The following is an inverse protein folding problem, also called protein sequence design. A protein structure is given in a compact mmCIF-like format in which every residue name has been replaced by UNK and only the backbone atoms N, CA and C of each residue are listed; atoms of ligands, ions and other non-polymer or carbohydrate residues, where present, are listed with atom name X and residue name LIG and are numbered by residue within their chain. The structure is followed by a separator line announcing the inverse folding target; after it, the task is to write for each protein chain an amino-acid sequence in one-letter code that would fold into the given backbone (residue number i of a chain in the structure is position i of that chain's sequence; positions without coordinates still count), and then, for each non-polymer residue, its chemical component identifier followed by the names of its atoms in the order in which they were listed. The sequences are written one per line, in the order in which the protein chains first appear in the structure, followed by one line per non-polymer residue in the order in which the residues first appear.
data_IF_775810228587
#
_entry.id   IF_775810228587
#
_cell.length_a   1.000
_cell.length_b   1.000
_cell.length_c   1.000
_cell.angle_alpha   90.00
_cell.angle_beta   90.00
_cell.angle_gamma   90.00
#
_symmetry.space_group_name_H-M   'P 1'
#
loop_
_entity.id
_entity.type
_entity.pdbx_description
1 polymer ?
#
# COMPACT_ATOMS: atom_id res chain seq x y z
N UNK A 1 -17.82 36.65 40.72
CA UNK A 1 -17.82 36.09 39.92
C UNK A 1 -16.51 35.11 38.96
N UNK A 2 -15.78 34.21 39.30
CA UNK A 2 -14.64 33.84 38.54
C UNK A 2 -14.94 32.76 37.70
N UNK A 3 -14.89 33.04 36.13
CA UNK A 3 -15.04 32.10 35.28
C UNK A 3 -13.38 31.18 35.52
N UNK A 4 -13.73 30.50 36.05
CA UNK A 4 -12.75 29.06 35.85
C UNK A 4 -12.61 28.54 34.37
N UNK A 5 -12.43 28.79 33.39
CA UNK A 5 -11.66 27.81 32.25
C UNK A 5 -10.81 26.99 32.98
N UNK A 6 -11.33 25.60 32.53
CA UNK A 6 -10.21 24.43 33.17
C UNK A 6 -10.27 24.31 31.59
N UNK A 7 -9.07 24.52 31.08
CA UNK A 7 -8.75 24.11 29.73
C UNK A 7 -7.75 22.63 30.42
N UNK A 8 -8.33 21.26 30.87
CA UNK A 8 -7.94 20.36 30.80
C UNK A 8 -7.78 19.45 29.78
N UNK A 9 -7.08 20.35 28.76
CA UNK A 9 -6.83 19.42 27.70
C UNK A 9 -5.92 18.09 27.81
N UNK A 10 -6.93 16.94 28.52
CA UNK A 10 -6.21 15.53 28.66
C UNK A 10 -5.34 15.16 27.46
N UNK A 11 -4.38 14.62 27.48
CA UNK A 11 -3.55 14.57 25.89
C UNK A 11 -4.23 13.19 25.17
N UNK A 12 -4.76 13.05 24.23
CA UNK A 12 -5.65 12.38 23.62
C UNK A 12 -4.63 11.33 23.40
N UNK A 13 -5.38 9.77 23.15
CA UNK A 13 -4.18 8.71 23.07
C UNK A 13 -4.01 8.60 21.80
N UNK A 14 -2.84 8.87 21.74
CA UNK A 14 -1.67 8.59 20.41
C UNK A 14 -1.30 7.27 19.90
N UNK A 15 -1.50 7.21 18.07
CA UNK A 15 -1.23 5.80 17.81
C UNK A 15 -0.34 6.41 16.44
N UNK A 16 0.80 5.47 16.26
CA UNK A 16 1.40 6.26 15.15
C UNK A 16 1.94 4.91 14.06
N UNK A 17 2.39 5.26 13.01
CA UNK A 17 2.78 4.29 12.16
C UNK A 17 3.92 4.67 11.40
N UNK A 18 4.86 4.48 11.54
CA UNK A 18 5.91 4.50 10.56
C UNK A 18 6.26 3.59 9.23
N UNK A 19 5.74 4.25 8.41
CA UNK A 19 6.08 2.95 7.02
C UNK A 19 6.98 3.78 6.00
N UNK A 20 7.70 2.72 5.43
CA UNK A 20 8.83 2.81 4.41
C UNK A 20 8.71 1.84 3.84
N UNK A 21 8.14 1.89 2.07
CA UNK A 21 8.14 0.87 1.43
C UNK A 21 9.61 1.06 0.74
N UNK A 22 9.34 -0.48 -0.09
CA UNK A 22 10.63 -1.15 -0.60
C UNK A 22 10.79 -0.15 -1.71
N UNK A 23 12.38 0.09 -1.87
CA UNK A 23 12.88 1.15 -3.62
C UNK A 23 13.67 0.71 -4.03
N UNK A 24 14.31 1.44 -4.81
CA UNK A 24 15.59 0.86 -5.26
C UNK A 24 16.83 0.59 -4.09
N UNK A 25 16.56 1.78 -2.93
CA UNK A 25 17.79 1.55 -2.44
C UNK A 25 17.58 -0.15 -1.41
N UNK A 26 16.41 -0.32 -1.27
CA UNK A 26 15.97 -1.33 -0.07
C UNK A 26 14.98 -2.27 -0.99
N UNK A 27 15.42 -3.47 -0.83
CA UNK A 27 14.74 -4.63 -1.36
C UNK A 27 13.56 -5.19 -0.78
N UNK A 28 13.63 -5.08 0.86
CA UNK A 28 12.62 -4.65 1.49
C UNK A 28 11.75 -3.64 2.16
N UNK A 29 10.81 -3.70 2.45
CA UNK A 29 9.80 -2.53 3.02
C UNK A 29 10.12 -2.75 4.88
N UNK A 30 9.35 -1.67 5.41
CA UNK A 30 9.46 -1.53 6.49
C UNK A 30 8.27 -0.72 7.52
N UNK A 31 7.57 -1.72 8.54
CA UNK A 31 6.91 -0.97 9.04
C UNK A 31 7.01 -0.73 10.82
N UNK A 32 6.95 0.33 11.27
CA UNK A 32 6.70 0.48 13.45
C UNK A 32 5.36 0.70 13.60
N UNK A 33 4.62 -0.22 14.17
CA UNK A 33 3.24 0.32 14.81
C UNK A 33 3.75 0.47 15.97
N UNK A 34 3.44 1.75 16.56
CA UNK A 34 2.52 1.64 17.63
C UNK A 34 1.67 2.34 18.26
N UNK A 35 0.87 1.54 19.10
CA UNK A 35 -0.29 1.30 19.32
C UNK A 35 -0.30 2.35 20.49
N UNK A 36 -1.12 3.26 21.05
CA UNK A 36 -2.03 4.32 22.17
C UNK A 36 -2.38 3.24 23.27
N UNK A 37 -2.89 2.33 22.99
CA UNK A 37 -3.42 1.51 24.10
C UNK A 37 -2.83 -0.02 24.39
N UNK A 38 -1.56 0.01 23.45
CA UNK A 38 -0.64 -1.30 23.92
C UNK A 38 1.22 -0.35 24.19
N UNK A 39 1.87 -1.13 25.22
CA UNK A 39 2.91 -0.36 25.58
C UNK A 39 4.05 -1.21 24.15
N UNK A 40 3.45 -2.18 23.48
CA UNK A 40 4.53 -2.87 22.50
C UNK A 40 4.29 -2.67 21.59
N UNK A 41 5.57 -2.01 20.07
CA UNK A 41 5.44 -1.59 19.62
C UNK A 41 5.91 -2.64 18.51
N UNK A 42 5.14 -3.39 17.27
CA UNK A 42 5.39 -3.93 16.53
C UNK A 42 6.03 -3.84 15.30
N UNK A 43 7.19 -4.08 15.03
CA UNK A 43 8.04 -4.19 13.63
C UNK A 43 7.99 -4.99 12.85
N UNK A 44 8.05 -4.69 11.29
CA UNK A 44 7.78 -6.13 10.18
C UNK A 44 8.47 -5.71 9.37
N UNK A 45 9.25 -6.43 9.20
CA UNK A 45 9.90 -6.21 7.72
C UNK A 45 9.65 -7.04 6.42
N UNK A 46 8.91 -6.94 5.54
CA UNK A 46 8.51 -8.37 4.51
C UNK A 46 9.83 -7.86 3.27
N UNK A 47 9.70 -8.92 2.63
CA UNK A 47 10.54 -9.28 1.40
C UNK A 47 9.69 -8.97 0.16
N UNK A 48 9.99 -7.93 -0.64
CA UNK A 48 9.24 -8.02 -1.94
C UNK A 48 9.65 -9.47 -2.54
N UNK A 49 8.67 -10.22 -2.83
CA UNK A 49 8.78 -11.35 -3.74
C UNK A 49 8.23 -11.24 -4.59
N UNK A 50 7.06 -10.61 -5.23
CA UNK A 50 6.30 -10.61 -6.20
C UNK A 50 7.10 -9.63 -7.68
N UNK A 51 7.57 -10.74 -8.36
CA UNK A 51 7.93 -9.67 -9.49
C UNK A 51 6.82 -8.96 -9.74
N UNK A 52 7.39 -7.78 -10.57
CA UNK A 52 7.06 -6.58 -10.66
C UNK A 52 5.58 -6.88 -11.60
N UNK A 53 4.10 -6.61 -10.84
CA UNK A 53 3.27 -7.02 -12.02
C UNK A 53 3.11 -5.85 -12.90
N UNK A 54 3.23 -6.50 -14.55
CA UNK A 54 2.49 -4.85 -15.55
C UNK A 54 1.47 -4.71 -15.41
N UNK A 55 0.99 -3.97 -14.55
CA UNK A 55 -0.38 -3.48 -14.88
C UNK A 55 -0.59 -2.30 -16.20
N UNK A 56 -1.51 -2.55 -17.16
CA UNK A 56 -2.31 -1.49 -17.56
C UNK A 56 -2.21 -0.23 -17.14
N UNK A 57 -1.21 0.95 -18.07
CA UNK A 57 -1.81 2.65 -17.35
C UNK A 57 -2.91 2.79 -17.83
N UNK A 58 -3.57 3.14 -16.53
CA UNK A 58 -4.81 4.27 -16.79
C UNK A 58 -4.68 6.09 -16.90
N UNK A 59 -5.40 6.75 -17.35
CA UNK A 59 -5.23 7.46 -18.36
C UNK A 59 -5.06 9.04 -16.88
N UNK A 60 -5.10 8.84 -15.76
CA UNK A 60 -5.66 9.96 -15.03
C UNK A 60 -4.61 9.80 -13.63
N UNK A 61 -3.98 8.61 -13.64
CA UNK A 61 -2.75 8.17 -12.35
C UNK A 61 -1.26 7.88 -13.18
N UNK A 62 -0.83 9.02 -14.55
CA UNK A 62 -0.10 8.45 -15.56
C UNK A 62 1.48 8.35 -14.34
N UNK A 63 1.27 8.62 -13.61
CA UNK A 63 2.84 8.54 -12.89
C UNK A 63 2.57 7.45 -11.53
N UNK A 64 1.60 6.73 -10.99
CA UNK A 64 1.49 5.58 -10.19
C UNK A 64 2.45 4.90 -11.12
N UNK A 65 3.55 4.42 -10.28
CA UNK A 65 4.93 3.54 -10.77
C UNK A 65 4.40 2.35 -10.78
N UNK A 66 3.56 1.68 -12.10
CA UNK A 66 3.79 0.13 -12.58
C UNK A 66 4.90 -0.95 -11.91
N UNK A 67 4.86 -0.84 -10.74
CA UNK A 67 5.72 -1.23 -9.93
C UNK A 67 5.13 -2.42 -8.49
N UNK A 68 5.73 -3.45 -8.37
CA UNK A 68 5.58 -4.40 -7.12
C UNK A 68 5.23 -3.26 -6.12
N UNK A 69 6.07 -2.11 -5.87
CA UNK A 69 6.25 -1.48 -4.67
C UNK A 69 4.85 -0.77 -4.07
N UNK A 70 4.07 -0.28 -5.36
CA UNK A 70 2.42 -0.17 -4.47
C UNK A 70 1.59 -1.95 -4.25
N UNK A 71 1.95 -2.18 -4.72
CA UNK A 71 1.72 -3.80 -4.24
C UNK A 71 1.79 -3.86 -2.52
N UNK A 72 2.74 -3.93 -2.33
CA UNK A 72 3.55 -4.13 -1.37
C UNK A 72 3.06 -3.21 -0.07
N UNK A 73 3.15 -1.92 -0.73
CA UNK A 73 2.53 -0.48 0.28
C UNK A 73 1.14 -0.97 0.85
N UNK A 74 0.52 -1.40 0.00
CA UNK A 74 -1.23 -1.51 0.42
C UNK A 74 -1.33 -3.00 1.26
N UNK A 75 -0.69 -3.68 0.42
CA UNK A 75 -0.98 -5.17 2.04
C UNK A 75 -0.48 -4.58 2.77
N UNK A 76 0.92 -4.22 3.49
CA UNK A 76 1.54 -3.71 4.36
C UNK A 76 1.20 -3.22 5.34
N UNK A 77 0.89 -1.31 5.16
CA UNK A 77 -0.52 -0.61 5.12
C UNK A 77 -2.12 -1.10 5.62
N UNK A 78 -2.49 -2.04 5.20
CA UNK A 78 -3.61 -2.79 5.35
C UNK A 78 -3.04 -3.68 6.90
N UNK A 79 -2.21 -4.39 6.82
CA UNK A 79 -1.72 -5.17 8.00
C UNK A 79 -1.50 -4.44 9.36
N UNK A 80 -0.90 -3.35 8.97
CA UNK A 80 -0.03 -2.44 10.26
C UNK A 80 -1.55 -1.45 10.83
N UNK A 81 -2.27 -1.15 9.57
CA UNK A 81 -3.45 -0.46 10.58
C UNK A 81 -4.62 -1.11 10.86
N UNK A 82 -4.59 -2.51 10.58
CA UNK A 82 -5.33 -3.50 11.35
C UNK A 82 -5.10 -4.05 12.39
N UNK A 83 -3.47 -3.80 13.07
CA UNK A 83 -3.06 -4.03 14.45
C UNK A 83 -3.41 -2.38 15.28
N UNK A 84 -3.64 -1.64 14.79
CA UNK A 84 -3.84 0.04 15.48
C UNK A 84 -5.55 -0.14 16.31
N UNK A 85 -5.63 -0.08 17.02
CA UNK A 85 -6.87 0.41 18.01
C UNK A 85 -6.79 1.99 18.15
N UNK A 86 -8.08 2.42 17.93
CA UNK A 86 -8.37 3.88 17.98
C UNK A 86 -10.05 3.65 18.41
N UNK A 87 -9.90 4.89 20.04
CA UNK A 87 -11.13 4.58 20.11
C UNK A 87 -11.15 6.19 19.94
N UNK A 88 -13.00 6.89 20.17
CA UNK A 88 -13.61 7.94 19.89
C UNK A 88 -12.40 9.33 20.24
N UNK A 89 -11.87 10.28 19.34
CA UNK A 89 -11.66 11.49 19.46
C UNK A 89 -9.83 10.66 19.63
N UNK A 90 -9.27 9.95 19.35
CA UNK A 90 -7.81 9.38 19.45
C UNK A 90 -6.84 9.57 18.36
N UNK A 91 -5.87 10.08 18.40
CA UNK A 91 -5.28 10.48 16.52
C UNK A 91 -4.28 9.11 16.51
N UNK A 92 -4.22 9.37 15.10
CA UNK A 92 -3.28 8.92 14.47
C UNK A 92 -2.51 9.33 13.48
N UNK A 93 -1.15 9.21 13.91
CA UNK A 93 0.10 10.09 12.49
C UNK A 93 0.61 8.79 12.36
N UNK A 94 0.30 8.86 10.26
CA UNK A 94 1.10 8.01 9.80
C UNK A 94 2.70 9.11 8.69
N UNK A 95 3.50 8.04 9.47
CA UNK A 95 4.62 8.51 9.04
C UNK A 95 5.46 7.90 8.05
N UNK A 96 5.49 8.92 6.79
CA UNK A 96 6.61 7.85 5.95
C UNK A 96 6.77 9.21 4.72
N UNK A 97 7.22 8.74 3.35
CA UNK A 97 7.64 9.11 2.06
C UNK A 97 6.36 9.55 1.68
N UNK A 98 5.28 10.57 1.56
CA UNK A 98 3.91 10.84 1.49
C UNK A 98 3.81 10.47 0.18
N UNK A 99 4.37 10.66 -0.80
CA UNK A 99 4.29 10.97 -2.26
C UNK A 99 4.16 8.77 -2.86
N UNK A 100 5.20 8.32 -2.47
CA UNK A 100 5.25 7.29 -2.40
C UNK A 100 4.05 6.35 -1.60
N UNK A 101 3.80 6.82 -0.85
CA UNK A 101 2.07 6.59 0.23
C UNK A 101 1.12 6.71 -0.90
N UNK A 102 1.07 7.84 -2.07
CA UNK A 102 -0.09 7.89 -2.61
C UNK A 102 -0.77 8.64 -1.89
N UNK A 103 -0.45 9.79 -0.57
CA UNK A 103 -1.11 10.51 -0.23
C UNK A 103 -2.27 11.27 -0.74
N UNK A 104 -1.94 12.08 -1.75
CA UNK A 104 -3.00 12.66 -2.32
C UNK A 104 -4.00 12.53 -3.31
N UNK A 105 -3.72 10.91 -3.78
CA UNK A 105 -4.36 10.83 -5.04
C UNK A 105 -4.97 9.32 -4.25
N UNK A 106 -4.85 8.57 -3.23
CA UNK A 106 -5.57 7.57 -2.51
C UNK A 106 -5.97 7.75 -1.30
N UNK A 107 -5.01 8.05 0.13
CA UNK A 107 -5.38 8.46 1.02
C UNK A 107 -6.01 9.40 1.73
N UNK A 108 -5.92 10.57 0.95
CA UNK A 108 -6.25 11.57 1.60
C UNK A 108 -8.32 11.39 1.18
N UNK A 109 -8.26 11.73 -0.34
CA UNK A 109 -9.61 10.97 -0.40
C UNK A 109 -10.70 10.16 0.11
N UNK A 110 -10.18 9.08 0.27
CA UNK A 110 -10.49 7.76 1.34
C UNK A 110 -11.11 8.66 2.72
N UNK A 111 -10.26 9.21 3.77
CA UNK A 111 -10.24 9.88 4.75
C UNK A 111 -11.31 11.00 4.78
N UNK A 112 -11.62 12.07 3.48
CA UNK A 112 -12.52 12.77 3.31
C UNK A 112 -13.69 12.15 2.89
N UNK A 113 -13.72 10.74 2.42
CA UNK A 113 -15.10 9.97 2.02
C UNK A 113 -15.29 10.96 0.51
N UNK A 114 -14.23 11.23 -0.06
CA UNK A 114 -14.20 11.89 -1.27
C UNK A 114 -13.55 11.03 -2.60
N UNK A 115 -14.13 9.91 -2.61
CA UNK A 115 -13.56 9.26 -3.16
C UNK A 115 -14.10 8.43 -3.92
N UNK A 116 -13.82 8.61 -5.60
CA UNK A 116 -14.55 7.66 -6.46
C UNK A 116 -13.71 6.26 -6.12
N UNK A 117 -14.39 5.27 -5.11
CA UNK A 117 -13.44 3.71 -4.63
C UNK A 117 -13.43 3.01 -6.44
N UNK A 118 -14.47 2.85 -7.56
CA UNK A 118 -14.56 2.27 -8.28
C UNK A 118 -13.51 2.78 -9.08
N UNK A 119 -13.30 3.83 -9.45
CA UNK A 119 -11.82 4.41 -10.46
C UNK A 119 -11.16 3.98 -10.07
N UNK A 120 -10.76 4.44 -8.60
CA UNK A 120 -9.34 4.24 -7.88
C UNK A 120 -8.94 2.77 -7.69
N UNK A 121 -9.75 1.78 -7.72
CA UNK A 121 -9.54 0.28 -7.80
C UNK A 121 -9.32 0.20 -9.34
N UNK A 122 -9.87 0.47 -9.98
CA UNK A 122 -9.13 0.26 -11.56
C UNK A 122 -8.28 0.58 -12.06
N UNK A 123 -7.13 1.33 -11.16
CA UNK A 123 -5.97 1.83 -11.36
C UNK A 123 -5.02 1.08 -10.63
N UNK A 124 -5.30 0.22 -9.92
CA UNK A 124 -4.58 -1.00 -9.02
C UNK A 124 -4.68 -2.53 -9.97
N UNK A 125 -3.36 -3.40 -9.55
CA UNK A 125 -3.91 -5.03 -10.20
C UNK A 125 -5.00 -5.25 -9.39
N UNK A 126 -5.77 -5.69 -10.12
CA UNK A 126 -6.92 -6.63 -9.66
C UNK A 126 -6.94 -7.50 -8.29
N UNK A 127 -5.69 -8.15 -8.16
CA UNK A 127 -4.96 -9.18 -7.06
C UNK A 127 -5.03 -8.02 -5.82
N UNK A 128 -4.49 -6.60 -5.97
CA UNK A 128 -4.53 -5.93 -5.14
C UNK A 128 -6.07 -5.45 -4.20
N UNK A 129 -6.86 -5.55 -4.74
CA UNK A 129 -8.05 -5.14 -4.74
C UNK A 129 -8.38 -5.19 -3.51
N UNK A 130 -8.07 -6.40 -2.73
CA UNK A 130 -8.68 -6.58 -1.29
C UNK A 130 -7.49 -5.83 -0.48
N UNK A 131 -6.44 -5.94 -0.70
CA UNK A 131 -5.51 -4.69 0.71
C UNK A 131 -6.32 -2.99 0.46
N UNK A 132 -6.45 -2.75 -1.03
CA UNK A 132 -6.78 -1.44 -1.27
C UNK A 132 -8.13 -1.18 -0.18
N UNK A 133 -8.97 -2.25 -0.43
CA UNK A 133 -10.23 -2.42 0.94
C UNK A 133 -10.41 -2.84 2.10
N UNK A 134 -9.01 -3.18 2.43
CA UNK A 134 -8.59 -3.03 3.82
C UNK A 134 -8.03 -1.77 4.35
N UNK A 135 -7.03 -1.12 3.64
CA UNK A 135 -6.69 0.06 3.87
C UNK A 135 -8.15 1.31 4.22
N UNK A 136 -8.60 1.28 3.42
CA UNK A 136 -9.91 2.21 3.20
C UNK A 136 -10.68 1.81 4.01
N UNK A 137 -11.62 0.64 4.56
CA UNK A 137 -12.19 0.44 5.50
C UNK A 137 -11.67 0.86 6.90
N UNK A 138 -10.53 0.19 7.11
CA UNK A 138 -9.54 1.15 8.32
C UNK A 138 -9.53 2.19 8.21
N UNK A 139 -9.35 3.01 7.36
CA UNK A 139 -9.60 4.61 7.39
C UNK A 139 -10.55 5.22 7.36
N UNK A 140 -11.65 4.68 7.24
CA UNK A 140 -12.96 5.12 6.97
C UNK A 140 -13.22 4.81 8.34
N UNK A 141 -13.21 3.53 9.02
CA UNK A 141 -13.37 3.12 10.01
C UNK A 141 -12.71 4.43 11.59
N UNK A 142 -11.47 4.04 11.52
CA UNK A 142 -11.22 6.14 12.09
C UNK A 142 -11.59 6.82 12.06
N UNK A 143 -12.24 7.41 10.93
CA UNK A 143 -13.00 8.49 11.20
C UNK A 143 -14.26 8.70 10.91
N UNK A 144 -14.71 7.12 11.12
CA UNK A 144 -16.10 7.21 11.47
C UNK A 144 -16.27 6.92 13.10
N UNK A 145 -15.35 7.16 13.67
CA UNK A 145 -14.45 7.46 15.59
C UNK A 145 -14.05 8.64 15.65
N UNK A 146 -15.04 9.62 14.81
CA UNK A 146 -14.00 11.18 15.25
C UNK A 146 -12.30 11.09 15.08
N UNK A 147 -11.80 9.57 15.13
CA UNK A 147 -10.54 10.11 14.59
C UNK A 147 -9.44 11.15 14.08
N UNK A 148 -8.68 11.98 14.68
CA UNK A 148 -7.80 12.57 14.04
C UNK A 148 -6.46 11.75 13.26
N UNK A 149 -6.53 11.64 12.00
CA UNK A 149 -6.06 11.01 10.84
C UNK A 149 -4.38 12.28 10.49
N UNK A 150 -3.92 12.32 10.57
CA UNK A 150 -2.06 12.96 10.26
C UNK A 150 -1.31 12.28 9.70
N UNK A 151 -0.91 12.79 8.62
CA UNK A 151 0.19 12.08 7.66
C UNK A 151 1.42 12.96 7.88
N UNK A 152 2.48 12.73 7.87
CA UNK A 152 3.85 13.35 7.87
C UNK A 152 5.04 12.51 7.25
N UNK A 153 5.35 13.70 6.88
CA UNK A 153 7.04 13.69 6.15
C UNK A 153 7.68 12.85 6.91
N UNK A 154 8.20 11.56 6.37
CA UNK A 154 9.30 10.86 7.32
C UNK A 154 10.85 12.11 7.21
N UNK A 155 11.29 12.22 8.79
CA UNK A 155 12.43 12.47 8.86
C UNK A 155 13.56 11.84 8.28
N UNK A 156 14.52 12.73 7.21
CA UNK A 156 15.61 11.40 6.82
C UNK A 156 16.47 10.80 7.90
N UNK A 157 16.52 11.39 9.24
CA UNK A 157 17.48 10.72 10.34
C UNK A 157 16.52 9.85 11.51
N UNK A 158 15.10 9.92 11.08
CA UNK A 158 14.07 8.80 11.73
C UNK A 158 14.32 7.68 10.64
N UNK A 159 14.41 7.97 9.72
CA UNK A 159 14.90 7.09 8.50
C UNK A 159 15.28 6.28 8.43
N UNK A 160 16.70 6.59 8.47
CA UNK A 160 18.12 6.16 8.62
C UNK A 160 18.08 5.18 9.84
N UNK A 161 17.75 6.04 11.36
CA UNK A 161 17.60 5.16 12.19
C UNK A 161 16.57 3.71 12.24
N UNK A 162 15.11 3.98 11.79
CA UNK A 162 14.23 3.15 11.43
C UNK A 162 14.87 1.73 10.82
N UNK A 163 15.23 2.13 9.58
CA UNK A 163 15.99 1.19 8.60
C UNK A 163 16.77 0.24 9.64
N UNK A 164 17.92 0.94 10.16
CA UNK A 164 19.29 0.43 10.65
C UNK A 164 18.89 -0.37 11.97
N UNK A 165 17.92 -0.49 12.40
CA UNK A 165 17.19 -1.08 13.96
C UNK A 165 16.27 -1.62 13.11
N UNK A 166 15.41 -1.92 11.93
CA UNK A 166 14.71 -3.03 11.70
C UNK A 166 15.45 -4.32 10.80
N UNK A 167 16.87 -3.59 9.85
CA UNK A 167 17.45 -3.92 9.50
C UNK A 167 18.31 -5.42 10.18
N UNK A 168 18.61 -5.09 10.98
CA UNK A 168 19.83 -5.70 12.17
C UNK A 168 18.83 -6.56 13.17
N UNK A 169 17.61 -5.79 13.58
CA UNK A 169 16.73 -6.72 14.73
C UNK A 169 15.50 -7.55 14.31
N UNK A 170 15.17 -7.68 13.31
CA UNK A 170 13.59 -8.21 12.23
C UNK A 170 14.12 -8.78 11.23
N UNK A 171 14.40 -10.08 10.95
CA UNK A 171 14.27 -10.54 9.88
C UNK A 171 13.11 -10.45 9.12
N UNK A 172 13.00 -10.93 8.01
CA UNK A 172 12.04 -11.22 7.50
C UNK A 172 11.14 -11.74 6.82
N UNK A 173 11.86 -13.53 7.37
CA UNK A 173 11.52 -14.85 7.75
C UNK A 173 10.65 -15.29 8.99
N UNK A 174 11.14 -13.93 9.61
CA UNK A 174 10.44 -14.02 11.45
C UNK A 174 9.11 -13.09 11.15
N UNK A 175 8.55 -12.23 9.74
CA UNK A 175 7.68 -11.42 9.79
C UNK A 175 6.60 -12.30 9.12
N UNK A 176 5.55 -12.76 10.08
CA UNK A 176 4.18 -13.50 9.46
C UNK A 176 3.79 -13.00 7.96
N UNK A 177 3.42 -13.92 7.25
CA UNK A 177 2.38 -13.54 5.57
C UNK A 177 0.99 -12.15 6.01
N UNK A 178 0.71 -11.75 5.62
CA UNK A 178 -0.27 -10.58 5.65
C UNK A 178 -1.59 -10.93 6.36
N UNK A 179 -2.00 -11.26 7.42
CA UNK A 179 -3.31 -11.33 8.46
C UNK A 179 -4.00 -10.61 7.86
N UNK A 180 -4.86 -10.64 6.67
CA UNK A 180 -5.68 -9.46 6.40
C UNK A 180 -7.06 -10.81 5.14
N UNK A 181 -7.72 -11.24 6.46
CA UNK A 181 -9.23 -12.12 5.82
C UNK A 181 -9.95 -11.68 4.41
N UNK A 182 -9.74 -12.32 3.62
CA UNK A 182 -10.80 -11.99 2.51
C UNK A 182 -12.66 -11.68 3.14
N UNK A 183 -12.24 -12.76 3.55
CA UNK A 183 -14.26 -12.89 4.09
C UNK A 183 -14.32 -12.02 5.02
N UNK A 184 -14.00 -11.25 5.60
CA UNK A 184 -14.14 -10.78 6.88
C UNK A 184 -14.33 -9.12 6.35
N UNK A 185 -13.65 -9.33 5.20
CA UNK A 185 -13.80 -7.79 4.57
C UNK A 185 -15.06 -7.11 3.91
N UNK A 186 -16.06 -8.40 3.29
CA UNK A 186 -17.55 -7.82 3.53
C UNK A 186 -18.18 -7.39 4.53
N UNK A 187 -17.93 -8.64 5.58
CA UNK A 187 -18.58 -8.14 7.20
C UNK A 187 -18.67 -6.76 7.95
N UNK A 188 -16.70 -6.86 7.57
CA UNK A 188 -16.35 -5.58 8.52
C UNK A 188 -17.11 -4.44 7.17
N UNK A 189 -16.78 -3.96 5.64
CA UNK A 189 -17.78 -3.37 5.51
C UNK A 189 -19.16 -2.89 5.86
N UNK A 190 -20.00 -3.49 5.61
CA UNK A 190 -21.70 -3.94 6.17
C UNK A 190 -21.46 -3.19 7.67
N UNK A 191 -20.95 -3.41 8.20
CA UNK A 191 -20.66 -3.11 9.81
C UNK A 191 -20.33 -1.28 9.54
N UNK A 192 -19.46 -1.23 9.17
CA UNK A 192 -18.98 0.50 9.57
C UNK A 192 -20.35 1.35 8.20
N UNK A 193 -21.24 0.57 6.86
CA UNK A 193 -22.01 1.40 6.38
C UNK A 193 -23.17 1.12 7.24
N UNK A 194 -23.86 0.01 7.94
CA UNK A 194 -24.27 0.62 9.32
C UNK A 194 -24.13 1.79 10.23
N UNK A 195 -23.29 1.38 10.44
CA UNK A 195 -22.38 2.50 11.61
C UNK A 195 -22.49 3.97 10.88
N UNK A 196 -22.16 3.72 9.70
CA UNK A 196 -21.98 5.45 9.17
C UNK A 196 -23.61 5.57 8.53
N UNK A 197 -24.72 5.18 8.71
CA UNK A 197 -25.63 5.05 8.43
C UNK A 197 -26.66 5.76 9.84
N UNK A 198 -26.00 5.37 10.81
CA UNK A 198 -26.63 5.59 12.30
C UNK A 198 -26.10 6.91 12.47
N UNK A 199 -25.53 7.40 11.90
CA UNK A 199 -25.00 9.17 12.42
C UNK A 199 -25.29 9.80 10.81
N UNK A 200 -25.50 10.93 10.75
CA UNK A 200 -25.90 11.75 9.82
C UNK A 200 -25.01 12.73 9.35
N UNK A 201 -23.54 12.56 9.95
CA UNK A 201 -22.11 13.50 9.60
C UNK A 201 -21.33 12.64 8.83
N UNK A 202 -21.66 10.91 8.95
CA UNK A 202 -20.95 10.19 7.88
C UNK A 202 -21.33 9.47 6.81
N UNK A 203 -22.52 10.27 6.26
CA UNK A 203 -23.35 9.85 5.42
C UNK A 203 -22.17 9.99 4.20
N UNK A 204 -21.26 10.43 4.02
CA UNK A 204 -20.49 11.43 3.30
C UNK A 204 -19.69 9.78 2.84
N UNK A 205 -19.06 8.89 3.76
CA UNK A 205 -18.82 7.60 3.17
C UNK A 205 -19.84 6.49 3.05
N UNK A 206 -20.93 6.26 3.28
CA UNK A 206 -22.12 5.40 2.45
C UNK A 206 -21.58 5.49 0.94
N UNK A 207 -21.20 6.16 0.19
CA UNK A 207 -21.24 6.26 -1.38
C UNK A 207 -19.69 5.57 -1.82
N UNK A 208 -18.52 5.93 -0.95
CA UNK A 208 -17.29 4.78 -0.73
C UNK A 208 -17.76 3.45 -0.47
N UNK A 209 -17.95 3.13 1.15
CA UNK A 209 -18.35 2.10 1.05
C UNK A 209 -19.11 0.48 0.38
N UNK A 210 -20.58 1.53 -0.35
CA UNK A 210 -21.14 1.14 -1.55
C UNK A 210 -20.06 0.38 -2.74
N UNK A 211 -19.61 1.44 -3.32
CA UNK A 211 -18.68 1.27 -4.28
C UNK A 211 -17.59 0.28 -3.78
N UNK A 212 -17.08 0.32 -2.44
CA UNK A 212 -16.18 -0.90 -2.37
C UNK A 212 -17.09 -2.08 -2.34
N UNK A 213 -18.34 -2.08 -1.84
CA UNK A 213 -18.83 -3.57 -1.80
C UNK A 213 -19.40 -4.37 -3.08
N UNK A 214 -19.74 -2.99 -3.86
CA UNK A 214 -19.22 -3.69 -5.70
C UNK A 214 -18.06 -4.33 -6.27
N UNK A 215 -17.06 -3.66 -5.84
CA UNK A 215 -15.61 -4.19 -6.20
C UNK A 215 -15.49 -4.86 -5.33
N UNK A 216 -15.61 -5.60 -4.27
CA UNK A 216 -15.09 -6.58 -3.51
C UNK A 216 -15.86 -7.89 -4.70
N UNK A 217 -17.52 -7.59 -4.74
CA UNK A 217 -17.91 -8.51 -4.80
C UNK A 217 -17.64 -8.85 -6.52
N UNK A 218 -17.62 -8.36 -7.28
CA UNK A 218 -16.74 -7.53 -8.50
C UNK A 218 -15.29 -8.83 -8.29
N UNK A 219 -14.54 -8.62 -7.37
CA UNK A 219 -13.03 -9.35 -7.67
C UNK A 219 -13.34 -10.95 -7.08
N UNK A 220 -14.61 -11.03 -6.40
CA UNK A 220 -14.96 -12.45 -5.38
C UNK A 220 -15.49 -13.37 -7.11
N UNK A 221 -16.34 -12.50 -7.33
CA UNK A 221 -16.86 -13.50 -8.81
C UNK A 221 -16.01 -13.50 -10.08
N UNK A 222 -14.76 -13.04 -10.02
CA UNK A 222 -13.88 -13.29 -11.33
C UNK A 222 -13.47 -14.60 -11.06
N UNK A 223 -13.55 -15.16 -12.07
CA UNK A 223 -12.89 -16.61 -12.69
C UNK A 223 -11.60 -16.45 -12.25
N UNK A 224 -10.55 -17.56 -11.51
CA UNK A 224 -9.08 -16.85 -11.29
C UNK A 224 -8.45 -16.91 -12.59
N UNK A 225 -8.07 -16.25 -12.72
CA UNK A 225 -6.96 -16.65 -14.47
C UNK A 225 -5.77 -16.69 -13.47
N UNK A 226 -5.78 -18.36 -13.61
CA UNK A 226 -4.22 -19.41 -13.59
C UNK A 226 -3.77 -18.77 -14.77
N UNK A 227 -3.05 -17.80 -14.75
CA UNK A 227 -1.53 -17.99 -15.82
C UNK A 227 -1.10 -18.78 -15.34
N UNK A 228 -0.83 -20.09 -15.82
CA UNK A 228 0.02 -21.05 -15.73
C UNK A 228 1.00 -20.43 -16.17
N UNK A 229 2.54 -20.77 -15.62
CA UNK A 229 3.58 -20.64 -15.94
C UNK A 229 3.77 -20.86 -17.19
N UNK A 230 4.20 -20.03 -18.43
CA UNK A 230 4.54 -20.60 -19.98
C UNK A 230 6.11 -21.33 -19.49
N UNK A 231 6.02 -22.38 -19.09
CA UNK A 231 7.52 -23.18 -19.29
C UNK A 231 7.79 -23.23 -20.72
N UNK A 232 8.75 -22.50 -21.08
CA UNK A 232 9.71 -22.80 -21.55
C UNK A 232 9.51 -23.52 -23.19
N UNK A 233 8.54 -22.65 -24.20
CA UNK A 233 8.73 -23.35 -25.70
C UNK A 233 9.46 -23.64 -25.93
N UNK A 234 10.45 -23.89 -26.24
CA UNK A 234 11.67 -24.72 -27.13
C UNK A 234 12.19 -23.44 -28.24
N UNK A 235 12.93 -22.61 -28.03
CA UNK A 235 13.66 -22.75 -28.96
C UNK A 235 14.13 -23.40 -30.37
N UNK A 236 13.35 -23.38 -31.28
CA UNK A 236 13.61 -24.48 -32.48
C UNK A 236 14.42 -23.52 -33.35
N UNK A 237 15.62 -23.89 -33.34
CA UNK A 237 17.07 -23.80 -33.98
C UNK A 237 17.05 -23.91 -35.14
N UNK A 238 15.90 -23.31 -35.96
CA UNK A 238 16.07 -23.79 -37.81
C UNK A 238 17.80 -23.61 -37.87
N UNK A 239 18.67 -24.68 -38.60
CA UNK A 239 20.05 -24.89 -39.29
C UNK A 239 19.64 -24.07 -40.56
N UNK A 240 19.86 -23.00 -40.77
CA UNK A 240 20.18 -22.76 -42.28
C UNK A 240 21.46 -22.43 -42.36
N UNK A 241 22.11 -23.48 -43.25
CA UNK A 241 23.38 -23.31 -43.80
C UNK A 241 22.67 -22.44 -45.37
N UNK A 242 23.58 -21.60 -45.64
CA UNK A 242 24.38 -21.20 -47.00
C UNK A 242 25.02 -20.69 -47.13
N UNK A 243 26.50 -21.01 -48.11
CA UNK A 243 27.19 -20.29 -48.02
C UNK A 243 27.37 -19.31 -49.22
N UNK A 244 28.14 -18.38 -48.89
CA UNK A 244 28.72 -17.55 -50.29
C UNK A 244 30.36 -16.66 -49.55
N UNK A 245 31.10 -17.10 -50.07
CA UNK A 245 32.83 -16.73 -49.90
C UNK A 245 32.34 -15.67 -51.41
N UNK A 246 33.37 -14.19 -50.32
CA UNK A 246 34.16 -13.93 -51.39
C UNK A 246 35.07 -12.79 -50.93
N UNK A 247 36.06 -13.12 -50.85
CA UNK A 247 37.90 -12.12 -50.97
C UNK A 247 37.92 -10.96 -50.58
N UNK A 248 38.87 -10.96 -49.59
CA UNK A 248 40.12 -10.42 -49.75
C UNK A 248 40.23 -9.05 -49.72
N UNK A 249 40.14 -7.84 -49.23
CA UNK A 249 41.77 -6.59 -49.81
C UNK A 249 42.24 -6.73 -48.16
N UNK A 250 43.53 -6.46 -47.79
CA UNK A 250 44.49 -5.70 -47.12
C UNK A 250 44.68 -4.28 -46.94
N UNK A 251 45.01 -3.55 -46.22
CA UNK A 251 45.63 -1.79 -46.56
C UNK A 251 45.76 -2.07 -44.79
N UNK A 252 46.33 -2.01 -43.93
CA UNK A 252 47.92 -1.31 -43.92
C UNK A 252 47.59 0.09 -44.06
N UNK A 253 47.93 0.82 -42.96
CA UNK A 253 48.47 2.17 -42.94
C UNK A 253 48.25 2.64 -41.03
N UNK A 254 50.09 1.96 -40.27
CA UNK A 254 50.44 2.93 -39.80
C UNK A 254 51.32 4.50 -40.47
N UNK A 255 50.48 5.37 -39.87
CA UNK A 255 51.95 6.46 -39.31
C UNK A 255 51.34 7.42 -38.42
N UNK A 256 51.89 7.73 -37.85
CA UNK A 256 51.98 8.98 -36.47
C UNK A 256 52.30 10.39 -36.85
N UNK A 257 51.56 11.32 -36.42
CA UNK A 257 52.08 12.41 -35.92
C UNK A 257 52.36 12.74 -34.49
#
# INVERSE_FOLDING_TARGET
MSSTATSDDEPRPHSSLIFLPADRRYSSSRSVTCDAFSSQSIRRGYQCNTELCKCSPSSHLKDLPKRAQPCQILWQMGDALNKITIEPESELCIIGDLKQLFLNDVLIPIVRGNCDFRVLAASFDPSLTHSLCWVALKLVDFSLQCAVIKFEQINPSVRKSVVNEIMHTVHWQDTPDYDLDHHLLHTYNCELREKAMGNGEHLRYITVLDAMMDVLLDALNRPAVCKEPETSSKRKRSSGSDDRQTKSKRHHNETNA
#
